data_IF_490342277058
#
_entry.id   IF_490342277058
#
_cell.length_a   1.000
_cell.length_b   1.000
_cell.length_c   1.000
_cell.angle_alpha   90.00
_cell.angle_beta   90.00
_cell.angle_gamma   90.00
#
_symmetry.space_group_name_H-M   'P 1'
#
loop_
_entity.id
_entity.type
_entity.pdbx_description
1 polymer ?
#
# COMPACT_ATOMS: atom_id res chain seq x y z
N UNK A 1 -44.80 -10.74 -23.56
CA UNK A 1 -43.89 -11.93 -24.20
C UNK A 1 -42.65 -11.84 -23.10
N UNK A 2 -42.95 -12.37 -22.02
CA UNK A 2 -41.68 -12.35 -20.88
C UNK A 2 -41.86 -13.91 -20.39
N UNK A 3 -40.80 -14.64 -21.31
CA UNK A 3 -40.00 -15.76 -21.10
C UNK A 3 -39.42 -16.35 -21.61
N UNK A 4 -37.87 -16.06 -22.36
CA UNK A 4 -37.01 -17.18 -22.33
C UNK A 4 -35.42 -16.92 -22.33
N UNK A 5 -35.49 -16.01 -21.65
CA UNK A 5 -33.72 -15.77 -21.38
C UNK A 5 -33.23 -15.74 -20.47
N UNK A 6 -34.08 -16.60 -18.80
CA UNK A 6 -33.50 -16.89 -17.54
C UNK A 6 -33.01 -18.15 -17.85
N UNK A 7 -32.46 -18.92 -18.49
CA UNK A 7 -32.40 -20.38 -18.40
C UNK A 7 -31.01 -20.63 -18.68
N UNK A 8 -29.98 -19.77 -19.26
CA UNK A 8 -28.92 -20.25 -19.99
C UNK A 8 -27.23 -19.49 -19.31
N UNK A 9 -28.11 -19.17 -17.98
CA UNK A 9 -26.75 -17.91 -16.96
C UNK A 9 -26.84 -18.80 -15.44
N UNK A 10 -27.30 -20.30 -15.27
CA UNK A 10 -26.89 -20.63 -14.29
C UNK A 10 -26.11 -22.54 -14.55
N UNK A 11 -25.84 -22.62 -15.55
CA UNK A 11 -25.30 -23.46 -15.67
C UNK A 11 -23.35 -23.97 -16.23
N UNK A 12 -23.18 -21.96 -15.86
CA UNK A 12 -21.49 -21.84 -16.38
C UNK A 12 -20.44 -22.03 -15.25
N UNK A 13 -21.38 -21.59 -14.26
CA UNK A 13 -20.35 -21.31 -13.35
C UNK A 13 -20.32 -21.78 -11.90
N UNK A 14 -20.77 -23.56 -11.68
CA UNK A 14 -20.77 -24.20 -10.66
C UNK A 14 -20.16 -25.82 -11.54
N UNK A 15 -18.78 -25.33 -10.91
CA UNK A 15 -17.77 -26.42 -11.41
C UNK A 15 -16.17 -25.87 -11.81
N UNK A 16 -15.72 -24.65 -11.09
CA UNK A 16 -14.01 -25.00 -10.88
C UNK A 16 -14.35 -25.70 -8.92
N UNK A 17 -13.72 -26.82 -8.74
CA UNK A 17 -12.79 -27.31 -7.61
C UNK A 17 -11.40 -27.20 -8.47
N UNK A 18 -10.82 -26.20 -6.96
CA UNK A 18 -9.39 -25.97 -7.24
C UNK A 18 -8.61 -27.35 -6.73
N UNK A 19 -8.35 -28.51 -7.27
CA UNK A 19 -7.32 -29.72 -7.15
C UNK A 19 -6.02 -28.17 -6.98
N UNK A 20 -5.23 -28.42 -6.05
CA UNK A 20 -4.21 -28.49 -5.52
C UNK A 20 -3.75 -29.45 -5.51
N UNK A 21 -2.91 -30.01 -6.96
CA UNK A 21 -1.95 -31.08 -6.78
C UNK A 21 -0.66 -30.60 -6.16
N UNK A 22 -0.12 -31.21 -4.87
CA UNK A 22 1.18 -30.90 -4.79
C UNK A 22 2.49 -31.67 -5.01
N UNK A 23 2.56 -31.57 -5.68
CA UNK A 23 3.93 -32.69 -6.49
C UNK A 23 4.76 -32.51 -5.18
N UNK A 24 5.69 -33.64 -4.41
CA UNK A 24 6.45 -34.02 -3.77
C UNK A 24 7.18 -35.00 -4.54
N UNK A 25 8.67 -34.63 -4.93
CA UNK A 25 9.70 -35.82 -5.69
C UNK A 25 10.01 -36.22 -4.30
N UNK A 26 10.31 -38.05 -4.69
CA UNK A 26 11.48 -38.39 -3.90
C UNK A 26 12.07 -39.01 -4.85
N UNK A 27 13.45 -39.24 -4.74
CA UNK A 27 14.15 -39.38 -6.22
C UNK A 27 15.01 -40.66 -5.30
N UNK A 28 14.83 -41.88 -5.72
CA UNK A 28 15.45 -42.97 -5.40
C UNK A 28 16.31 -43.40 -6.84
N UNK A 29 17.43 -43.97 -6.87
CA UNK A 29 18.29 -44.19 -7.85
C UNK A 29 18.47 -45.50 -7.40
N UNK A 30 18.07 -46.54 -8.73
CA UNK A 30 18.91 -47.74 -8.78
C UNK A 30 19.07 -47.72 -10.56
N UNK A 31 20.39 -48.51 -10.29
CA UNK A 31 20.93 -48.91 -12.09
C UNK A 31 20.11 -49.62 -12.61
N UNK A 32 20.04 -49.34 -13.87
CA UNK A 32 19.91 -49.44 -15.21
C UNK A 32 18.00 -49.04 -15.78
N UNK A 33 18.57 -48.32 -16.54
CA UNK A 33 17.13 -47.31 -17.33
C UNK A 33 16.05 -47.78 -17.30
N UNK A 34 14.71 -47.80 -17.30
CA UNK A 34 13.30 -47.32 -18.14
C UNK A 34 12.44 -46.64 -16.93
N UNK A 35 11.83 -45.63 -16.88
CA UNK A 35 10.97 -44.89 -15.65
C UNK A 35 9.20 -45.52 -16.76
N UNK A 36 8.70 -46.59 -16.13
CA UNK A 36 7.14 -46.11 -15.93
C UNK A 36 6.74 -46.05 -14.51
N UNK A 37 5.89 -44.75 -14.88
CA UNK A 37 4.66 -45.18 -13.81
C UNK A 37 4.07 -45.46 -13.92
N UNK A 38 3.14 -45.97 -13.10
CA UNK A 38 1.93 -46.28 -12.86
C UNK A 38 1.49 -45.91 -11.42
N UNK A 39 0.66 -44.88 -11.98
CA UNK A 39 -0.06 -44.16 -10.26
C UNK A 39 -0.91 -44.83 -9.62
N UNK A 40 -0.55 -45.52 -8.30
CA UNK A 40 -1.65 -46.01 -7.28
C UNK A 40 -2.70 -44.85 -6.54
N UNK A 41 -3.77 -45.13 -6.86
CA UNK A 41 -4.77 -44.09 -5.96
C UNK A 41 -4.56 -44.15 -5.00
N UNK A 42 -4.56 -43.89 -3.57
CA UNK A 42 -4.99 -44.26 -2.45
C UNK A 42 -6.26 -43.22 -2.22
N UNK A 43 -7.14 -43.53 -1.81
CA UNK A 43 -7.98 -42.50 -1.04
C UNK A 43 -8.08 -42.29 0.59
N UNK A 44 -7.59 -40.67 0.89
CA UNK A 44 -7.55 -40.26 1.53
C UNK A 44 -9.17 -39.75 1.81
N UNK A 45 -9.81 -39.72 3.28
CA UNK A 45 -11.17 -38.99 3.59
C UNK A 45 -10.58 -37.80 4.44
N UNK A 46 -11.41 -37.16 3.90
CA UNK A 46 -10.87 -35.98 4.69
C UNK A 46 -12.21 -35.16 5.23
N UNK A 47 -11.77 -35.16 6.62
CA UNK A 47 -12.44 -34.62 7.79
C UNK A 47 -13.50 -33.31 7.05
N UNK A 48 -14.46 -32.70 7.27
CA UNK A 48 -14.47 -31.15 6.57
C UNK A 48 -14.82 -30.53 8.53
N UNK A 49 -13.66 -29.99 8.59
CA UNK A 49 -14.07 -29.36 9.43
C UNK A 49 -14.62 -27.49 9.15
N UNK A 50 -16.01 -27.59 9.07
CA UNK A 50 -16.87 -26.01 8.65
C UNK A 50 -15.86 -25.22 9.08
N UNK A 51 -15.06 -24.86 8.23
CA UNK A 51 -14.67 -22.89 8.95
C UNK A 51 -15.95 -22.20 8.41
N UNK A 52 -16.70 -21.86 9.95
CA UNK A 52 -17.65 -20.64 9.37
C UNK A 52 -16.67 -19.56 8.86
N UNK A 53 -17.40 -19.32 7.73
CA UNK A 53 -16.88 -18.28 6.80
C UNK A 53 -17.37 -16.97 7.49
N UNK A 54 -16.72 -15.81 8.13
CA UNK A 54 -16.68 -14.41 8.32
C UNK A 54 -16.89 -13.99 7.32
N UNK A 55 -17.59 -12.95 6.67
CA UNK A 55 -17.69 -12.24 5.70
C UNK A 55 -16.04 -11.47 5.72
N UNK A 56 -16.11 -11.58 4.61
CA UNK A 56 -14.28 -10.67 3.99
C UNK A 56 -14.61 -9.50 4.15
N UNK A 57 -13.87 -8.90 5.11
CA UNK A 57 -13.65 -7.71 5.96
C UNK A 57 -13.40 -7.07 4.49
N UNK A 58 -14.19 -5.94 4.61
CA UNK A 58 -13.76 -5.18 3.01
C UNK A 58 -13.26 -3.68 3.94
N UNK A 59 -12.15 -3.08 3.75
CA UNK A 59 -11.70 -1.95 4.44
C UNK A 59 -9.81 -2.18 3.86
N UNK A 60 -9.17 -0.90 4.46
CA UNK A 60 -8.28 -0.50 4.48
C UNK A 60 -7.08 -1.54 5.35
N UNK A 61 -7.59 -2.33 6.23
CA UNK A 61 -6.96 -3.13 6.88
C UNK A 61 -7.35 -4.70 6.67
N UNK A 62 -8.07 -5.10 5.99
CA UNK A 62 -8.69 -6.72 5.59
C UNK A 62 -7.27 -7.59 4.98
N UNK A 63 -6.26 -7.05 4.66
CA UNK A 63 -4.86 -7.75 4.23
C UNK A 63 -3.52 -7.17 5.30
N UNK A 64 -4.36 -6.88 6.15
CA UNK A 64 -3.11 -6.27 7.47
C UNK A 64 -3.32 -6.98 8.92
N UNK A 65 -2.39 -7.38 9.80
CA UNK A 65 -2.64 -7.44 11.08
C UNK A 65 -2.99 -6.68 12.61
N UNK A 66 -3.61 -5.50 11.40
CA UNK A 66 -4.69 -4.46 12.52
C UNK A 66 -6.02 -4.66 11.85
N UNK A 67 -6.93 -4.66 12.68
CA UNK A 67 -8.39 -4.58 12.60
C UNK A 67 -8.49 -3.21 12.08
N UNK A 68 -8.45 -1.77 12.22
CA UNK A 68 -8.29 -0.96 12.45
C UNK A 68 -7.26 0.45 12.06
N UNK A 69 -7.38 1.03 10.86
CA UNK A 69 -6.67 2.31 10.89
C UNK A 69 -6.76 3.15 12.08
N UNK A 70 -5.19 4.16 12.35
CA UNK A 70 -5.40 4.88 13.46
C UNK A 70 -6.56 6.37 13.03
N UNK A 71 -6.91 6.42 12.51
CA UNK A 71 -7.63 7.60 11.87
C UNK A 71 -9.17 7.70 11.65
N UNK A 72 -9.56 5.75 12.04
CA UNK A 72 -10.69 5.60 11.28
C UNK A 72 -11.86 5.64 12.78
N UNK A 73 -11.02 5.17 13.78
CA UNK A 73 -11.60 5.03 15.01
C UNK A 73 -12.86 5.77 15.51
N UNK A 74 -14.08 5.92 15.10
CA UNK A 74 -15.69 6.73 16.33
C UNK A 74 -16.18 6.43 17.46
N UNK A 75 -17.13 7.43 17.75
CA UNK A 75 -18.19 7.16 18.93
C UNK A 75 -18.67 5.88 18.36
N UNK A 76 -19.01 5.22 17.28
CA UNK A 76 -19.79 4.17 17.33
C UNK A 76 -18.85 2.82 17.54
N UNK A 77 -17.33 3.32 17.49
CA UNK A 77 -16.82 1.60 17.86
C UNK A 77 -16.87 1.41 19.31
N UNK A 78 -17.09 2.35 20.11
CA UNK A 78 -16.96 2.79 21.63
C UNK A 78 -17.37 1.03 22.12
N UNK A 79 -16.38 0.20 22.71
CA UNK A 79 -16.85 -0.73 23.65
C UNK A 79 -15.85 -1.99 22.98
N UNK A 80 -15.95 -2.07 21.64
CA UNK A 80 -15.04 -2.26 20.62
C UNK A 80 -13.87 -2.80 21.06
N UNK A 81 -13.12 -4.40 20.72
CA UNK A 81 -11.53 -4.50 21.14
C UNK A 81 -11.13 -4.40 19.45
N UNK A 82 -10.20 -3.30 19.51
CA UNK A 82 -9.25 -3.31 18.36
C UNK A 82 -7.91 -3.31 18.49
N UNK A 83 -7.26 -3.85 17.51
CA UNK A 83 -5.76 -3.68 17.26
C UNK A 83 -4.98 -2.62 16.31
N UNK A 84 -4.09 -1.89 16.71
CA UNK A 84 -3.93 -0.89 15.87
C UNK A 84 -2.44 -1.23 15.84
N UNK A 85 -2.02 -0.65 14.62
CA UNK A 85 -0.47 -0.49 14.09
C UNK A 85 -0.14 0.62 13.57
N UNK A 86 1.03 1.56 14.37
CA UNK A 86 1.08 2.61 14.20
C UNK A 86 2.62 3.31 14.29
N UNK A 87 2.98 4.24 14.37
CA UNK A 87 4.26 5.14 14.76
C UNK A 87 3.69 6.28 16.13
N UNK A 88 4.74 5.99 17.18
CA UNK A 88 4.65 6.74 18.44
C UNK A 88 4.59 8.07 17.89
N UNK A 89 3.74 9.09 17.62
CA UNK A 89 3.82 10.72 17.66
C UNK A 89 4.04 11.24 18.71
N UNK A 90 3.66 11.04 19.64
CA UNK A 90 4.11 11.74 20.97
C UNK A 90 3.79 10.79 22.08
N UNK A 91 4.45 10.58 23.46
CA UNK A 91 4.50 10.26 24.29
C UNK A 91 4.51 10.96 24.98
N UNK A 92 3.39 11.13 26.43
CA UNK A 92 2.98 11.60 27.81
C UNK A 92 3.47 10.89 28.84
N UNK A 93 4.78 10.36 29.21
CA UNK A 93 5.09 9.54 30.34
C UNK A 93 4.06 8.58 30.34
N UNK A 94 3.97 7.86 31.64
CA UNK A 94 3.60 6.78 31.65
C UNK A 94 1.44 6.86 31.63
N UNK A 95 1.07 7.94 30.98
CA UNK A 95 -0.26 8.50 30.89
C UNK A 95 -0.82 7.76 29.38
N UNK A 96 -0.34 8.39 28.43
CA UNK A 96 -0.61 7.99 27.07
C UNK A 96 -0.04 8.38 25.82
N UNK A 97 -0.15 7.19 25.07
CA UNK A 97 0.27 7.50 23.61
C UNK A 97 -0.50 8.62 22.60
N UNK A 98 0.00 8.66 21.62
CA UNK A 98 -0.92 9.17 20.45
C UNK A 98 0.39 8.46 19.69
N UNK A 99 -0.65 7.71 18.91
CA UNK A 99 -0.32 6.30 17.90
C UNK A 99 -0.67 7.31 16.06
N UNK A 100 0.08 6.94 15.36
CA UNK A 100 -0.23 8.01 14.08
C UNK A 100 -0.01 6.48 13.43
N UNK A 101 -0.91 6.43 12.27
CA UNK A 101 -0.67 5.96 10.56
C UNK A 101 -0.86 6.76 10.01
N UNK A 102 -0.76 6.26 8.43
CA UNK A 102 -1.03 7.45 7.51
C UNK A 102 -2.50 8.23 7.35
N UNK A 103 -3.46 7.25 7.78
CA UNK A 103 -4.72 7.56 8.17
C UNK A 103 -4.94 9.03 9.17
N UNK A 104 -4.40 8.81 10.07
CA UNK A 104 -4.69 9.72 11.13
C UNK A 104 -3.91 9.41 12.33
N UNK A 105 -4.19 9.58 13.55
CA UNK A 105 -4.24 9.95 14.90
C UNK A 105 -5.03 9.42 15.90
N UNK A 106 -4.65 8.46 16.70
CA UNK A 106 -5.29 7.85 17.82
C UNK A 106 -4.61 7.89 19.55
N UNK A 107 -5.34 8.70 20.00
CA UNK A 107 -4.79 8.11 21.72
C UNK A 107 -5.06 7.29 22.05
N UNK A 108 -4.02 6.70 22.76
CA UNK A 108 -4.08 5.05 23.46
C UNK A 108 -3.80 5.59 24.67
N UNK A 109 -4.69 5.11 26.19
CA UNK A 109 -4.53 5.65 27.15
C UNK A 109 -3.81 4.68 27.75
N UNK A 110 -3.02 4.58 28.62
CA UNK A 110 -1.89 3.58 29.53
C UNK A 110 -2.80 3.21 30.94
N UNK A 111 -3.54 1.99 31.22
CA UNK A 111 -4.44 1.92 32.30
C UNK A 111 -3.26 2.12 33.87
N UNK A 112 -3.66 2.55 34.86
CA UNK A 112 -2.66 3.39 35.98
C UNK A 112 -2.85 2.29 36.98
N UNK A 113 -3.10 1.05 36.81
CA UNK A 113 -3.73 -0.10 37.56
C UNK A 113 -2.56 -1.14 37.75
N UNK A 114 -2.07 -1.82 38.93
CA UNK A 114 -0.98 -2.57 39.20
C UNK A 114 -0.51 -3.80 38.01
N UNK A 115 -2.19 -4.28 37.64
CA UNK A 115 -1.77 -5.30 36.61
C UNK A 115 -0.99 -4.84 35.29
N UNK A 116 -1.11 -3.26 35.01
CA UNK A 116 -0.96 -2.73 33.79
C UNK A 116 0.57 -2.26 33.43
N UNK A 117 1.11 -2.94 34.95
CA UNK A 117 2.75 -2.17 34.91
C UNK A 117 3.73 -2.99 33.86
N UNK A 118 3.51 -3.47 33.48
CA UNK A 118 4.16 -3.99 32.31
C UNK A 118 4.37 -3.34 30.97
N UNK A 119 2.93 -2.84 30.53
CA UNK A 119 2.34 -1.82 29.74
C UNK A 119 3.76 -0.45 29.79
N UNK A 120 3.77 0.35 31.30
CA UNK A 120 4.29 0.85 31.04
C UNK A 120 5.97 0.96 30.93
N UNK A 121 6.16 -0.13 31.59
CA UNK A 121 7.99 -0.72 31.40
C UNK A 121 8.45 -0.55 29.66
N UNK A 122 7.52 -1.42 28.79
CA UNK A 122 7.88 -1.46 27.80
C UNK A 122 7.64 -0.04 26.94
N UNK A 123 6.90 0.86 27.39
CA UNK A 123 6.71 2.59 26.86
C UNK A 123 7.84 3.59 27.66
N UNK A 124 8.33 2.99 28.66
CA UNK A 124 9.02 4.16 29.15
C UNK A 124 10.37 4.34 28.23
N UNK A 125 10.79 2.67 27.84
CA UNK A 125 12.00 2.92 26.96
C UNK A 125 11.98 3.31 25.18
N UNK A 126 10.56 3.40 24.55
CA UNK A 126 10.10 3.95 23.52
C UNK A 126 10.63 5.51 23.19
N UNK A 127 11.22 5.16 22.00
CA UNK A 127 11.21 6.68 21.41
C UNK A 127 10.48 7.24 20.95
N UNK A 128 9.94 8.32 20.43
CA UNK A 128 8.89 8.87 19.54
C UNK A 128 9.47 8.54 18.03
N UNK A 129 8.86 7.94 16.95
CA UNK A 129 8.60 7.39 15.86
C UNK A 129 8.85 5.95 15.70
N UNK A 130 8.86 5.16 16.72
CA UNK A 130 8.64 3.82 17.35
C UNK A 130 7.84 3.48 16.68
N UNK A 131 7.74 2.13 16.50
CA UNK A 131 6.83 1.16 15.17
C UNK A 131 6.09 0.49 16.62
N UNK A 132 4.57 0.73 16.56
CA UNK A 132 4.19 -0.67 17.77
C UNK A 132 3.04 -0.99 17.48
N UNK A 133 2.88 -2.24 17.98
CA UNK A 133 0.79 -2.47 17.83
C UNK A 133 0.34 -2.51 19.16
N UNK A 134 -0.34 -2.05 19.30
CA UNK A 134 -1.48 -2.02 20.23
C UNK A 134 -2.54 -2.71 20.19
N UNK A 135 -2.98 -3.84 21.03
CA UNK A 135 -4.61 -4.09 21.13
C UNK A 135 -5.14 -3.64 22.70
N UNK A 136 -6.20 -3.05 22.19
CA UNK A 136 -7.16 -3.07 23.09
C UNK A 136 -8.71 -2.29 23.39
N UNK A 137 -9.02 -1.91 23.96
CA UNK A 137 -10.87 -1.37 23.64
C UNK A 137 -11.13 -0.05 23.71
N UNK A 138 -11.76 0.43 22.82
CA UNK A 138 -12.43 2.00 22.22
C UNK A 138 -13.34 2.22 23.75
N UNK A 139 -12.39 3.24 23.96
CA UNK A 139 -13.89 4.32 24.72
C UNK A 139 -14.23 5.75 24.72
N UNK A 140 -15.15 5.88 25.69
CA UNK A 140 -15.11 7.49 25.49
C UNK A 140 -14.06 8.32 26.36
N UNK A 141 -13.80 9.28 25.87
CA UNK A 141 -13.06 10.47 26.56
C UNK A 141 -13.79 10.56 27.53
N UNK A 142 -13.48 10.97 29.04
CA UNK A 142 -14.05 11.66 30.42
C UNK A 142 -14.54 13.03 29.40
N UNK A 143 -16.10 13.30 29.85
CA UNK A 143 -16.17 14.54 29.71
C UNK A 143 -15.39 15.60 29.83
N UNK A 144 -15.32 16.61 29.16
CA UNK A 144 -14.18 18.23 29.25
C UNK A 144 -12.57 17.88 28.07
N UNK A 145 -12.86 16.10 28.05
CA UNK A 145 -11.52 16.11 27.45
C UNK A 145 -11.17 15.67 25.95
N UNK A 146 -12.89 16.06 25.69
CA UNK A 146 -12.65 15.91 23.84
C UNK A 146 -11.97 16.52 23.21
N UNK A 147 -10.91 16.36 22.04
CA UNK A 147 -10.51 16.64 21.15
C UNK A 147 -10.72 17.01 19.90
N UNK A 148 -11.54 18.30 19.72
CA UNK A 148 -12.12 19.00 18.39
C UNK A 148 -11.28 19.07 17.13
N UNK A 149 -9.87 18.77 17.32
CA UNK A 149 -9.04 19.13 16.50
C UNK A 149 -8.81 17.83 15.84
N UNK A 150 -9.41 16.35 16.57
CA UNK A 150 -8.76 15.31 15.92
C UNK A 150 -10.33 14.52 16.06
N UNK A 151 -10.22 14.05 14.85
CA UNK A 151 -11.36 13.09 14.00
C UNK A 151 -11.81 12.07 15.36
N UNK A 152 -10.87 11.82 15.40
CA UNK A 152 -11.13 10.22 16.90
C UNK A 152 -10.91 10.78 18.02
N UNK A 153 -11.30 12.48 18.18
CA UNK A 153 -10.98 12.94 19.61
C UNK A 153 -12.05 12.92 20.39
N UNK A 154 -13.28 12.39 20.24
CA UNK A 154 -14.12 11.92 21.26
C UNK A 154 -14.03 10.95 21.89
N UNK A 155 -13.12 10.07 21.52
CA UNK A 155 -12.29 8.35 21.73
C UNK A 155 -11.11 8.54 22.35
N UNK A 156 -11.00 7.15 23.26
CA UNK A 156 -9.21 7.06 23.02
C UNK A 156 -9.29 4.99 23.15
N UNK A 157 -8.27 4.54 22.93
CA UNK A 157 -8.38 3.44 23.27
C UNK A 157 -7.64 2.86 24.58
N UNK A 158 -8.08 2.11 25.12
CA UNK A 158 -7.04 1.38 26.54
C UNK A 158 -6.55 0.55 25.83
N UNK A 159 -5.58 1.08 26.36
CA UNK A 159 -4.02 -0.41 25.73
C UNK A 159 -4.49 -1.55 27.17
N UNK A 160 -4.80 -2.85 26.56
CA UNK A 160 -4.63 -4.17 26.78
C UNK A 160 -3.48 -4.70 26.74
N UNK A 161 -2.77 -4.15 25.43
CA UNK A 161 -1.24 -5.16 25.10
C UNK A 161 -0.78 -4.13 24.12
N UNK A 162 0.74 -4.47 23.86
CA UNK A 162 1.43 -3.37 22.97
C UNK A 162 2.44 -4.09 23.27
N UNK A 163 3.24 -4.61 21.89
CA UNK A 163 3.60 -5.23 20.77
C UNK A 163 5.29 -4.64 20.45
N UNK A 164 6.12 -4.23 20.51
CA UNK A 164 6.94 -3.31 19.59
C UNK A 164 7.62 -4.15 18.88
N UNK A 165 7.22 -3.46 17.31
CA UNK A 165 7.75 -3.97 16.11
C UNK A 165 9.39 -3.55 16.20
N UNK A 166 9.89 -2.36 16.59
CA UNK A 166 10.71 -2.16 16.23
C UNK A 166 10.57 -0.45 16.57
N UNK A 167 12.36 -0.05 17.58
CA UNK A 167 12.66 0.79 18.25
C UNK A 167 13.13 2.13 17.55
N UNK A 168 12.84 3.37 17.39
CA UNK A 168 13.88 4.31 16.81
C UNK A 168 14.59 4.73 17.60
N UNK A 169 15.27 5.31 16.54
CA UNK A 169 16.55 5.96 17.28
C UNK A 169 16.54 7.29 16.89
N UNK A 170 17.31 8.15 17.89
CA UNK A 170 17.05 9.75 17.38
C UNK A 170 16.80 9.96 15.91
N UNK A 171 15.72 10.67 15.62
CA UNK A 171 15.53 11.20 14.09
C UNK A 171 16.10 12.78 13.51
N UNK A 172 16.76 12.50 12.55
CA UNK A 172 17.59 14.15 12.23
C UNK A 172 16.35 15.38 12.00
N UNK A 173 15.57 14.99 12.27
CA UNK A 173 14.13 16.08 12.26
C UNK A 173 12.71 15.78 12.72
N UNK A 174 11.77 16.56 13.72
CA UNK A 174 11.24 16.25 13.93
C UNK A 174 9.43 15.96 12.92
N UNK A 175 8.86 14.67 13.14
CA UNK A 175 7.94 14.68 12.46
C UNK A 175 6.46 15.55 12.77
N UNK A 176 6.69 17.05 12.58
CA UNK A 176 5.49 17.66 12.93
C UNK A 176 5.62 18.68 11.86
N UNK A 177 4.03 19.18 11.42
CA UNK A 177 3.74 19.88 10.15
C UNK A 177 3.74 21.11 10.46
N UNK A 178 4.48 22.00 11.73
CA UNK A 178 4.51 23.21 11.98
C UNK A 178 6.23 23.69 12.52
N UNK A 179 6.85 22.73 11.89
CA UNK A 179 8.47 22.46 12.30
C UNK A 179 9.23 23.13 10.38
N UNK A 180 9.84 24.50 10.81
CA UNK A 180 10.50 24.48 9.75
C UNK A 180 11.90 23.58 9.94
N UNK A 181 12.13 23.07 8.50
CA UNK A 181 12.60 22.07 8.12
C UNK A 181 13.57 22.52 6.58
N UNK A 182 14.72 22.42 6.90
CA UNK A 182 16.02 23.06 5.29
C UNK A 182 14.98 22.00 3.90
N UNK A 183 15.20 22.26 2.85
CA UNK A 183 14.47 21.48 1.92
C UNK A 183 15.40 20.76 1.66
N UNK A 184 17.07 20.29 1.68
CA UNK A 184 18.37 19.94 1.48
C UNK A 184 17.93 18.76 2.62
N UNK A 185 17.68 18.94 3.71
CA UNK A 185 17.25 17.89 5.07
C UNK A 185 16.39 16.96 4.34
N UNK A 186 15.07 17.58 4.02
CA UNK A 186 13.65 16.92 3.67
C UNK A 186 14.04 15.90 2.65
N UNK A 187 14.74 16.39 1.57
CA UNK A 187 15.74 15.37 0.65
C UNK A 187 16.48 14.21 0.60
N UNK A 188 17.62 14.65 1.53
CA UNK A 188 18.17 14.04 2.00
C UNK A 188 17.65 12.52 3.09
N UNK A 189 16.44 12.73 3.73
CA UNK A 189 15.69 11.89 4.80
C UNK A 189 14.21 11.75 4.18
N UNK A 190 14.15 11.96 2.85
CA UNK A 190 12.51 12.09 1.92
C UNK A 190 11.72 11.04 2.82
N UNK A 191 12.59 9.61 3.06
CA UNK A 191 11.97 8.34 3.75
C UNK A 191 10.91 8.77 5.04
N UNK A 192 11.31 9.33 5.90
CA UNK A 192 10.83 10.39 6.83
C UNK A 192 9.81 11.44 6.13
N UNK A 193 10.40 12.31 5.80
CA UNK A 193 9.28 13.66 5.37
C UNK A 193 8.25 12.78 4.88
N UNK A 194 8.18 11.58 3.88
CA UNK A 194 6.84 10.68 3.54
C UNK A 194 5.87 10.44 4.36
N UNK A 195 6.13 10.38 5.66
CA UNK A 195 5.56 10.09 7.17
C UNK A 195 4.25 11.46 7.34
N UNK A 196 5.03 12.85 6.73
CA UNK A 196 4.35 13.96 7.09
C UNK A 196 2.74 14.07 6.63
N UNK A 197 1.73 14.68 7.27
CA UNK A 197 0.49 14.41 6.48
C UNK A 197 0.19 15.08 5.26
N UNK A 198 1.58 16.03 5.32
CA UNK A 198 1.44 16.83 3.55
C UNK A 198 1.66 16.34 2.64
N UNK A 199 2.64 15.25 2.67
CA UNK A 199 3.44 14.18 1.53
C UNK A 199 2.25 13.31 1.70
N UNK A 200 1.84 12.64 2.55
CA UNK A 200 0.46 11.61 2.42
C UNK A 200 -0.28 12.21 2.01
N UNK A 201 -1.08 13.43 1.91
CA UNK A 201 -2.06 13.33 1.43
C UNK A 201 -1.77 13.91 0.17
N UNK A 202 -0.44 14.57 -0.65
CA UNK A 202 -0.30 14.90 -2.02
C UNK A 202 -0.14 13.74 -2.40
N UNK A 203 1.03 12.70 -2.35
CA UNK A 203 0.84 11.31 -2.63
C UNK A 203 -0.43 10.27 -3.45
N UNK A 204 -1.34 10.22 -2.02
CA UNK A 204 -3.02 9.72 -2.18
C UNK A 204 -3.46 10.22 -3.36
N UNK A 205 -3.94 11.91 -3.29
CA UNK A 205 -4.59 12.79 -4.29
C UNK A 205 -3.97 12.28 -5.42
N UNK A 206 -2.54 12.39 -5.40
CA UNK A 206 -1.96 12.46 -7.13
C UNK A 206 -2.57 10.62 -7.61
N UNK A 207 -2.63 9.48 -6.22
CA UNK A 207 -3.01 8.34 -6.84
C UNK A 207 -4.14 8.18 -6.85
N UNK A 208 -4.98 8.82 -6.37
CA UNK A 208 -6.33 8.95 -6.82
C UNK A 208 -6.77 9.34 -7.96
N UNK A 209 -6.41 10.38 -8.46
CA UNK A 209 -6.25 11.52 -9.91
C UNK A 209 -6.12 10.61 -11.15
N UNK A 210 -4.92 9.61 -11.03
CA UNK A 210 -4.50 9.21 -12.10
C UNK A 210 -5.34 7.68 -12.29
N UNK A 211 -5.99 7.27 -11.03
CA UNK A 211 -6.98 6.33 -11.13
C UNK A 211 -7.91 6.78 -11.66
N UNK A 212 -8.94 7.74 -11.35
CA UNK A 212 -10.39 8.23 -11.77
C UNK A 212 -9.63 8.84 -13.40
N UNK A 213 -8.94 9.02 -13.95
CA UNK A 213 -8.46 9.62 -15.10
C UNK A 213 -8.32 7.88 -16.03
N UNK A 214 -7.67 7.03 -15.60
CA UNK A 214 -7.74 5.34 -15.98
C UNK A 214 -9.43 4.99 -15.91
N UNK A 215 -10.02 5.55 -14.94
CA UNK A 215 -11.43 5.00 -14.92
C UNK A 215 -12.12 6.05 -16.25
N UNK A 216 -11.78 6.93 -16.29
CA UNK A 216 -13.00 7.84 -17.50
C UNK A 216 -12.24 7.54 -18.58
N UNK A 217 -11.39 7.15 -19.18
CA UNK A 217 -10.68 6.84 -20.24
C UNK A 217 -10.84 5.80 -20.83
N UNK A 218 -10.92 4.71 -20.07
CA UNK A 218 -10.67 3.41 -20.25
C UNK A 218 -12.46 3.11 -20.19
N UNK A 219 -12.75 3.00 -19.41
CA UNK A 219 -13.99 2.38 -19.04
C UNK A 219 -15.21 3.12 -19.06
N UNK A 220 -15.32 4.26 -19.26
CA UNK A 220 -15.78 5.28 -20.35
C UNK A 220 -16.21 6.04 -21.10
N UNK A 221 -15.01 5.80 -21.91
CA UNK A 221 -14.02 6.65 -23.19
C UNK A 221 -13.71 5.52 -24.19
N UNK A 222 -13.82 4.58 -23.67
CA UNK A 222 -13.62 3.01 -24.55
C UNK A 222 -11.70 3.33 -25.13
N UNK A 223 -10.65 4.32 -24.33
CA UNK A 223 -9.53 4.36 -24.83
C UNK A 223 -8.42 3.24 -24.47
N UNK A 224 -7.92 2.82 -25.22
CA UNK A 224 -6.76 1.65 -24.65
C UNK A 224 -5.38 1.98 -23.98
N UNK A 225 -4.94 1.47 -22.84
CA UNK A 225 -3.98 2.02 -21.81
C UNK A 225 -2.94 1.07 -22.70
N UNK A 226 -1.76 1.39 -23.44
CA UNK A 226 -0.88 0.93 -23.86
C UNK A 226 0.75 1.28 -23.75
N UNK A 227 1.40 0.59 -23.07
CA UNK A 227 2.68 0.87 -22.57
C UNK A 227 3.90 0.84 -23.97
N UNK A 228 4.59 2.33 -23.83
CA UNK A 228 5.58 2.16 -25.19
C UNK A 228 6.80 2.44 -24.56
N UNK A 229 7.93 1.64 -25.59
CA UNK A 229 9.31 1.50 -24.99
C UNK A 229 10.01 3.01 -24.69
N UNK A 230 10.71 2.35 -23.71
CA UNK A 230 11.84 3.77 -22.72
C UNK A 230 13.04 4.13 -23.96
N UNK A 231 13.10 2.54 -23.90
CA UNK A 231 14.61 2.96 -24.63
C UNK A 231 14.70 2.90 -26.34
N UNK A 232 14.91 4.20 -26.73
CA UNK A 232 14.27 4.00 -28.03
C UNK A 232 15.87 4.86 -29.17
N UNK A 233 15.56 4.72 -29.93
CA UNK A 233 16.65 6.17 -30.87
C UNK A 233 16.44 6.89 -30.80
N UNK A 234 17.32 8.28 -30.86
CA UNK A 234 17.04 9.54 -31.07
C UNK A 234 16.34 10.24 -31.87
N UNK A 235 15.43 11.15 -31.26
CA UNK A 235 15.06 11.75 -32.58
C UNK A 235 15.32 13.35 -32.60
N UNK A 236 15.85 13.72 -33.44
CA UNK A 236 16.46 15.11 -34.21
C UNK A 236 14.96 16.11 -34.29
N UNK A 237 15.57 17.26 -33.53
CA UNK A 237 14.30 18.18 -33.26
C UNK A 237 13.92 18.72 -32.27
N UNK A 238 14.28 17.90 -31.10
CA UNK A 238 13.79 17.77 -29.48
C UNK A 238 14.61 19.09 -28.92
N UNK A 239 14.79 18.58 -27.44
CA UNK A 239 15.65 18.78 -26.32
C UNK A 239 16.87 17.87 -26.49
N UNK A 240 17.75 18.12 -25.56
CA UNK A 240 18.40 17.14 -25.16
C UNK A 240 17.84 16.06 -24.33
N UNK A 241 18.65 14.90 -25.35
CA UNK A 241 17.69 13.63 -24.77
C UNK A 241 18.59 12.95 -23.73
N UNK A 242 18.63 12.08 -22.86
CA UNK A 242 19.40 11.16 -21.87
C UNK A 242 20.27 9.82 -23.18
N UNK A 243 21.37 9.75 -22.77
CA UNK A 243 21.62 8.71 -23.44
C UNK A 243 21.52 7.32 -23.16
N UNK A 244 21.91 6.10 -23.52
CA UNK A 244 21.93 4.52 -22.45
C UNK A 244 22.62 3.99 -23.01
N UNK A 245 24.52 3.76 -22.68
CA UNK A 245 25.40 3.38 -23.71
C UNK A 245 24.68 1.80 -23.61
N UNK A 246 24.61 1.03 -25.20
CA UNK A 246 24.31 -0.55 -25.50
C UNK A 246 25.64 -1.41 -25.16
N UNK A 247 25.44 -2.45 -24.91
CA UNK A 247 26.70 -3.40 -24.78
C UNK A 247 27.20 -3.30 -26.04
N UNK A 248 26.40 -3.24 -27.29
CA UNK A 248 27.45 -3.02 -28.23
C UNK A 248 27.71 -1.73 -28.34
N UNK A 249 29.56 -2.28 -29.19
CA UNK A 249 30.16 -0.73 -28.69
C UNK A 249 29.71 -0.07 -30.17
N UNK A 250 29.86 1.21 -29.79
CA UNK A 250 29.32 2.39 -30.88
C UNK A 250 28.40 2.89 -30.50
N UNK A 251 26.90 1.89 -29.80
CA UNK A 251 25.85 2.43 -29.84
C UNK A 251 25.27 2.54 -28.82
N UNK A 252 23.81 3.52 -28.77
CA UNK A 252 23.48 4.26 -27.58
C UNK A 252 21.77 4.09 -27.77
N UNK A 253 21.43 3.69 -26.93
CA UNK A 253 19.80 4.24 -27.02
C UNK A 253 19.32 5.80 -26.13
N UNK A 254 18.54 6.58 -26.46
CA UNK A 254 18.03 7.68 -26.02
C UNK A 254 16.71 7.68 -25.26
N UNK A 255 16.89 8.05 -24.19
CA UNK A 255 15.75 8.41 -23.12
C UNK A 255 14.71 9.29 -23.97
N UNK A 256 13.05 8.42 -24.09
CA UNK A 256 12.26 9.67 -24.89
C UNK A 256 12.04 10.54 -24.26
N UNK A 257 11.70 11.86 -24.60
CA UNK A 257 10.63 13.33 -24.07
C UNK A 257 9.19 13.20 -24.00
N UNK A 258 8.41 12.54 -24.73
CA UNK A 258 7.37 11.87 -24.81
C UNK A 258 7.19 10.92 -25.77
N UNK A 259 5.62 10.13 -25.45
CA UNK A 259 5.34 8.69 -26.30
C UNK A 259 5.22 9.24 -27.77
N UNK A 260 5.81 10.21 -28.16
CA UNK A 260 4.97 11.00 -29.14
C UNK A 260 5.00 10.07 -30.68
N UNK A 261 6.56 9.64 -30.95
CA UNK A 261 6.62 8.91 -32.28
C UNK A 261 5.24 7.49 -32.33
N UNK A 262 5.42 6.90 -30.91
CA UNK A 262 4.72 5.83 -30.51
C UNK A 262 3.46 6.00 -30.70
N UNK A 263 2.68 6.99 -29.91
CA UNK A 263 1.21 7.22 -30.27
C UNK A 263 0.92 7.22 -32.03
N UNK A 264 1.61 8.07 -33.01
CA UNK A 264 1.27 7.90 -34.19
C UNK A 264 1.46 6.58 -35.08
N UNK A 265 2.36 5.76 -34.38
CA UNK A 265 2.52 4.45 -34.99
C UNK A 265 0.94 3.61 -34.30
N UNK A 266 1.12 3.81 -33.36
CA UNK A 266 -0.40 3.42 -32.81
C UNK A 266 -1.87 3.11 -33.32
N UNK A 267 -1.57 4.82 -33.97
CA UNK A 267 -2.77 5.36 -34.88
C UNK A 267 -2.98 4.97 -35.95
N UNK A 268 -1.99 4.69 -36.58
CA UNK A 268 -1.89 3.62 -37.75
C UNK A 268 -2.19 2.52 -37.46
N UNK A 269 -1.82 1.57 -36.98
CA UNK A 269 -1.75 0.03 -35.88
C UNK A 269 -3.43 0.23 -35.75
N UNK A 270 -4.19 0.99 -35.85
CA UNK A 270 -5.80 0.77 -35.78
C UNK A 270 -6.05 0.37 -34.30
N UNK A 271 -5.18 1.48 -33.30
CA UNK A 271 -5.42 1.69 -32.24
C UNK A 271 -6.78 2.91 -32.02
N UNK A 272 -7.59 3.00 -32.17
CA UNK A 272 -8.00 4.22 -32.71
C UNK A 272 -8.16 5.26 -31.25
N UNK A 273 -8.06 4.59 -30.08
CA UNK A 273 -8.11 5.48 -28.84
C UNK A 273 -7.23 4.98 -28.03
N UNK A 274 -5.84 5.62 -27.97
CA UNK A 274 -4.70 5.24 -26.82
C UNK A 274 -5.29 6.68 -26.15
N UNK A 275 -4.05 5.99 -24.52
CA UNK A 275 -3.65 7.05 -23.56
C UNK A 275 -2.28 6.25 -22.76
N UNK A 276 -1.67 7.32 -22.09
CA UNK A 276 -1.02 6.61 -21.41
C UNK A 276 -0.50 7.03 -20.25
N UNK A 277 -0.25 7.33 -19.19
CA UNK A 277 0.81 7.08 -18.21
C UNK A 277 2.18 7.50 -18.20
N UNK A 278 3.09 8.20 -18.82
CA UNK A 278 4.17 7.74 -19.60
C UNK A 278 5.19 8.76 -18.46
N UNK A 279 6.47 7.77 -18.12
CA UNK A 279 7.91 8.66 -18.11
C UNK A 279 8.37 9.09 -18.78
N UNK A 280 8.66 10.32 -19.51
CA UNK A 280 9.48 11.20 -20.21
C UNK A 280 10.11 11.80 -19.30
N UNK A 281 11.60 11.91 -20.38
CA UNK A 281 13.08 12.20 -19.88
C UNK A 281 13.33 13.94 -20.30
N UNK A 282 14.02 14.62 -19.79
CA UNK A 282 14.71 15.91 -20.54
C UNK A 282 15.62 15.96 -19.84
N UNK A 283 17.01 16.25 -20.85
CA UNK A 283 18.28 16.71 -20.35
C UNK A 283 18.47 18.09 -20.60
N UNK A 284 17.45 18.85 -19.82
CA UNK A 284 17.78 20.27 -19.72
C UNK A 284 18.02 21.23 -18.36
N UNK A 285 18.73 22.40 -18.37
CA UNK A 285 19.39 22.40 -17.08
C UNK A 285 18.22 22.90 -16.04
N UNK A 286 18.10 23.00 -14.93
CA UNK A 286 17.66 22.57 -13.73
C UNK A 286 16.76 23.95 -13.58
N UNK A 287 15.34 23.82 -13.44
CA UNK A 287 14.54 25.07 -13.43
C UNK A 287 13.50 24.55 -11.79
N UNK A 288 13.73 25.29 -11.36
CA UNK A 288 12.89 25.21 -9.95
C UNK A 288 11.89 24.16 -10.20
N UNK A 289 10.64 24.19 -11.07
CA UNK A 289 9.56 23.58 -11.57
C UNK A 289 9.86 22.83 -12.44
N UNK A 290 11.05 21.76 -12.94
CA UNK A 290 11.76 20.94 -14.05
C UNK A 290 12.50 20.15 -13.22
N UNK A 291 11.85 18.98 -12.80
CA UNK A 291 12.59 17.75 -13.06
C UNK A 291 12.83 16.70 -14.48
N UNK A 292 14.41 16.57 -14.46
CA UNK A 292 14.40 15.82 -15.57
C UNK A 292 14.29 14.30 -15.58
N UNK A 293 13.31 13.59 -15.05
CA UNK A 293 12.37 12.76 -15.25
C UNK A 293 10.83 13.27 -14.72
N UNK A 294 10.08 13.13 -15.33
CA UNK A 294 8.52 13.80 -15.13
C UNK A 294 7.42 12.69 -15.71
N UNK A 295 6.32 12.30 -15.02
CA UNK A 295 4.85 12.08 -15.55
C UNK A 295 4.28 13.00 -16.81
N UNK A 296 3.96 12.33 -17.91
CA UNK A 296 2.48 12.82 -18.65
C UNK A 296 1.49 12.19 -18.28
#
# INVERSE_FOLDING_TARGET
>A
MATRSRLVLQRVFRGLRAHNVCYQSSASISSQGRLLLKPQLRHLSCSNRLYTTEAPTTGPSSLSFRSHTCGELRSEHVGEEVTLCGWIQYLRQDLFVILRDFSGLTQVLIPQEESAHHLKAVLTDLTVESVVKVTGTVRRRPAGQENERMPTGEIEVLAGNVEVFNTCRTLPFEIKDFVKKSESLRMQYRYLDLRSSQMQKNLRLRSQLVMKMREHLCNVHGFVDVETPTLFKRTPGGAKEFVVPSREPGRFYSLPQSPQQFKQLLMVAGIDRYFQMARCYRDEGSKPDRQPEFTQ
#
